data_IF_678277579554
#
_entry.id   IF_678277579554
#
_cell.length_a   1.000
_cell.length_b   1.000
_cell.length_c   1.000
_cell.angle_alpha   90.00
_cell.angle_beta   90.00
_cell.angle_gamma   90.00
#
_symmetry.space_group_name_H-M   'P 1'
#
loop_
_entity.id
_entity.type
_entity.pdbx_description
1 polymer ?
#
# COMPACT_ATOMS: atom_id res chain seq x y z
N UNK A 1 11.25 19.18 31.12
CA UNK A 1 11.18 18.53 32.19
C UNK A 1 10.12 17.17 32.07
N UNK A 2 9.84 16.15 32.41
CA UNK A 2 9.43 15.08 31.98
C UNK A 2 8.13 15.37 32.03
N UNK A 3 7.51 15.90 33.13
CA UNK A 3 5.93 16.09 33.09
C UNK A 3 4.95 16.97 31.76
N UNK A 4 6.38 18.11 31.00
CA UNK A 4 5.98 18.32 29.40
C UNK A 4 5.22 17.32 28.25
N UNK A 5 6.60 16.68 28.42
CA UNK A 5 6.40 15.69 27.39
C UNK A 5 5.00 14.33 27.66
N UNK A 6 4.79 14.17 28.94
CA UNK A 6 3.72 13.28 29.00
C UNK A 6 2.48 14.28 29.22
N UNK A 7 2.22 15.44 28.99
CA UNK A 7 1.00 16.22 28.84
C UNK A 7 0.92 16.74 27.29
N UNK A 8 1.92 16.57 26.74
CA UNK A 8 1.39 16.76 25.61
C UNK A 8 0.93 15.42 24.52
N UNK A 9 1.87 14.48 25.17
CA UNK A 9 1.25 13.33 23.63
C UNK A 9 -0.18 11.86 24.51
N UNK A 10 -0.22 12.49 25.71
CA UNK A 10 -1.17 11.47 26.76
C UNK A 10 -2.62 12.30 26.43
N UNK A 11 -3.45 11.60 26.69
CA UNK A 11 -4.52 12.06 27.30
C UNK A 11 -4.70 12.10 28.69
N UNK A 12 -6.13 12.75 29.49
CA UNK A 12 -6.96 12.23 30.97
C UNK A 12 -6.92 11.35 30.97
N UNK A 13 -6.98 10.10 30.02
CA UNK A 13 -6.65 8.82 30.55
C UNK A 13 -6.21 7.97 30.52
N UNK A 14 -4.80 8.39 30.58
CA UNK A 14 -3.34 7.89 30.55
C UNK A 14 -2.63 7.17 28.90
N UNK A 15 -3.88 7.29 28.21
CA UNK A 15 -3.22 6.62 26.81
C UNK A 15 -3.03 8.07 26.16
N UNK A 16 -1.96 7.10 24.84
CA UNK A 16 -1.75 8.24 24.04
C UNK A 16 -2.58 8.91 23.08
N UNK A 17 -2.37 10.26 22.51
CA UNK A 17 -3.34 10.52 21.75
C UNK A 17 -3.11 9.95 20.35
N UNK A 18 -4.66 10.16 19.66
CA UNK A 18 -4.57 9.53 17.85
C UNK A 18 -4.00 10.80 17.11
N UNK A 19 -3.41 10.24 16.45
CA UNK A 19 -2.07 11.54 15.88
C UNK A 19 -1.19 11.57 16.22
N UNK A 20 -0.61 10.70 16.98
CA UNK A 20 0.83 11.04 17.96
C UNK A 20 2.04 10.07 17.55
N UNK A 21 3.23 11.07 16.94
CA UNK A 21 4.46 10.50 16.39
C UNK A 21 4.88 9.96 17.33
N UNK A 22 5.42 8.51 17.34
CA UNK A 22 5.82 7.75 18.42
C UNK A 22 7.21 7.05 17.58
N UNK A 23 8.58 7.08 18.25
CA UNK A 23 9.69 6.28 17.92
C UNK A 23 9.83 5.28 18.73
N UNK A 24 10.88 4.35 18.86
CA UNK A 24 11.31 3.22 19.54
C UNK A 24 11.46 3.25 20.62
N UNK A 25 11.17 3.06 21.34
CA UNK A 25 10.88 2.72 23.26
C UNK A 25 10.32 4.05 23.57
N UNK A 26 9.51 4.85 22.77
CA UNK A 26 8.68 5.77 23.70
C UNK A 26 7.44 4.95 24.42
N UNK A 27 7.03 5.45 25.25
CA UNK A 27 5.70 5.06 26.25
C UNK A 27 4.42 5.28 25.41
N UNK A 28 3.43 4.35 25.30
CA UNK A 28 2.06 4.17 24.82
C UNK A 28 1.18 3.89 25.96
N UNK A 29 1.40 3.92 27.12
CA UNK A 29 0.22 3.71 27.68
C UNK A 29 1.09 4.44 29.07
N UNK A 30 0.81 5.44 29.87
CA UNK A 30 1.29 5.77 31.29
C UNK A 30 0.27 4.79 32.53
N UNK A 31 1.10 4.85 33.72
CA UNK A 31 0.26 3.81 34.71
C UNK A 31 0.58 4.42 35.37
N UNK A 32 -0.03 5.22 36.69
CA UNK A 32 0.22 5.72 38.13
C UNK A 32 0.51 4.54 38.56
N UNK A 33 1.36 3.64 39.52
CA UNK A 33 1.61 3.15 40.65
C UNK A 33 2.07 3.99 41.85
N UNK A 34 0.78 3.81 43.06
CA UNK A 34 1.10 4.44 44.37
C UNK A 34 1.51 3.01 45.41
N UNK A 35 2.78 3.61 45.49
CA UNK A 35 3.25 2.69 46.57
C UNK A 35 3.51 3.62 47.58
N UNK A 36 3.22 3.08 48.77
CA UNK A 36 3.24 3.64 50.04
C UNK A 36 4.66 2.70 51.33
N UNK A 37 5.43 3.77 51.18
CA UNK A 37 7.23 3.33 51.44
C UNK A 37 7.11 4.08 53.09
N UNK A 38 7.38 3.66 54.11
CA UNK A 38 7.36 3.94 55.21
C UNK A 38 6.39 5.29 55.53
N UNK A 39 5.28 4.89 55.40
CA UNK A 39 4.56 5.85 55.45
C UNK A 39 3.75 6.90 54.45
N UNK A 40 4.55 7.27 53.59
CA UNK A 40 4.54 8.30 52.54
C UNK A 40 4.29 7.64 51.06
N UNK A 41 3.04 8.20 51.06
CA UNK A 41 2.39 7.64 49.39
C UNK A 41 3.75 8.85 48.10
N UNK A 42 4.36 7.36 47.26
CA UNK A 42 5.15 7.71 46.82
C UNK A 42 4.41 6.99 45.23
N UNK A 43 3.79 7.94 44.43
CA UNK A 43 3.61 7.98 43.00
C UNK A 43 4.43 7.50 42.43
N UNK A 44 4.63 6.41 41.32
CA UNK A 44 5.46 5.90 39.89
C UNK A 44 5.04 6.07 39.12
N UNK A 45 5.41 6.59 38.04
CA UNK A 45 4.75 6.67 37.08
C UNK A 45 5.73 5.61 35.98
N UNK A 46 4.92 4.48 35.80
CA UNK A 46 4.95 3.02 34.99
C UNK A 46 4.71 3.12 33.82
N UNK A 47 5.88 3.02 32.53
CA UNK A 47 4.75 2.93 30.81
C UNK A 47 5.38 1.73 30.65
N UNK A 48 4.07 1.28 29.75
CA UNK A 48 4.17 0.21 28.98
C UNK A 48 5.08 0.77 27.42
N UNK A 49 6.36 0.92 27.01
CA UNK A 49 7.26 1.27 26.14
C UNK A 49 6.41 0.31 24.64
N UNK A 50 6.77 0.80 23.65
CA UNK A 50 6.64 0.15 22.17
C UNK A 50 7.45 -0.91 21.97
N UNK A 51 7.33 -1.50 21.52
CA UNK A 51 8.87 -2.58 20.94
C UNK A 51 9.34 -1.85 20.11
N UNK A 52 10.49 -2.56 19.74
CA UNK A 52 11.46 -2.02 18.74
C UNK A 52 11.45 -1.95 17.27
N UNK A 53 11.30 -1.33 16.61
CA UNK A 53 10.85 -1.74 15.57
C UNK A 53 9.31 -1.24 14.64
N UNK A 54 8.48 -0.61 15.77
CA UNK A 54 7.16 -0.47 15.86
C UNK A 54 7.20 1.16 15.97
N UNK A 55 7.76 2.02 15.40
CA UNK A 55 7.75 3.47 14.92
C UNK A 55 6.57 3.95 14.21
N UNK A 56 5.91 4.55 14.26
CA UNK A 56 5.06 5.52 13.58
C UNK A 56 4.13 6.37 14.30
N UNK A 57 2.47 6.69 13.61
CA UNK A 57 1.52 7.57 14.04
C UNK A 57 0.43 6.62 14.75
N UNK A 58 0.77 6.93 15.93
CA UNK A 58 -0.86 6.32 16.11
C UNK A 58 -2.24 6.28 15.62
N UNK A 59 -2.82 5.68 14.95
CA UNK A 59 -3.98 5.98 13.92
C UNK A 59 -5.47 5.96 14.96
N UNK A 60 -5.69 4.71 15.88
CA UNK A 60 -6.59 4.57 16.64
C UNK A 60 -6.24 3.58 18.21
N UNK A 61 -6.84 4.29 19.04
CA UNK A 61 -7.08 3.94 20.24
C UNK A 61 -8.16 3.32 20.45
N UNK A 62 -8.22 1.97 20.84
CA UNK A 62 -9.31 1.24 21.46
C UNK A 62 -9.43 0.74 23.15
N UNK A 63 -10.34 1.08 23.34
CA UNK A 63 -10.19 0.94 25.13
C UNK A 63 -11.63 -0.35 25.23
N UNK A 64 -11.71 -1.13 25.65
CA UNK A 64 -12.55 -1.92 25.96
C UNK A 64 -12.76 -2.79 27.44
N UNK A 65 -13.68 -2.83 27.94
CA UNK A 65 -13.62 -3.42 29.53
C UNK A 65 -13.56 -4.45 29.66
N UNK A 66 -12.90 -5.52 30.29
CA UNK A 66 -13.08 -6.88 30.44
C UNK A 66 -13.77 -7.33 31.65
N UNK A 67 -13.97 -8.57 32.14
CA UNK A 67 -14.18 -8.93 33.37
C UNK A 67 -12.92 -8.40 34.69
N UNK A 68 -14.06 -8.51 35.77
CA UNK A 68 -12.98 -8.25 37.11
C UNK A 68 -12.58 -6.44 37.16
N UNK A 69 -13.47 -5.45 36.47
CA UNK A 69 -12.53 -3.92 36.23
C UNK A 69 -11.53 -3.66 35.70
N UNK A 70 -10.53 -4.49 35.32
CA UNK A 70 -10.04 -4.51 33.66
C UNK A 70 -10.52 -3.72 32.70
N UNK A 71 -9.27 -3.19 32.15
CA UNK A 71 -9.43 -2.76 30.78
C UNK A 71 -8.39 -2.84 29.95
N UNK A 72 -8.75 -3.40 28.68
CA UNK A 72 -7.70 -3.88 27.68
C UNK A 72 -8.09 -2.65 26.56
N UNK A 73 -6.33 -2.09 26.53
CA UNK A 73 -6.57 -1.22 25.34
C UNK A 73 -5.71 -1.83 23.87
N UNK A 74 -5.93 -1.37 22.92
CA UNK A 74 -5.57 -1.77 21.33
C UNK A 74 -5.17 -0.16 20.58
N UNK A 75 -3.51 -0.69 20.35
CA UNK A 75 -3.51 0.56 19.59
C UNK A 75 -2.82 0.48 18.59
N UNK A 76 -3.51 0.98 17.49
CA UNK A 76 -3.05 0.84 16.00
C UNK A 76 -2.44 2.17 15.25
N UNK A 77 -1.12 1.59 15.21
CA UNK A 77 0.06 2.41 14.60
C UNK A 77 0.24 2.44 13.13
N UNK A 78 0.01 3.03 12.69
CA UNK A 78 0.21 3.12 11.32
C UNK A 78 1.85 3.83 10.68
N UNK A 79 2.64 2.90 9.97
CA UNK A 79 3.70 2.99 9.73
C UNK A 79 4.08 2.86 7.80
N UNK A 80 4.39 3.99 7.53
CA UNK A 80 4.27 4.53 6.00
C UNK A 80 6.06 3.21 5.66
N UNK A 81 5.30 2.81 4.45
CA UNK A 81 6.51 1.89 4.00
C UNK A 81 6.60 1.82 2.07
N UNK A 82 7.37 2.90 1.93
CA UNK A 82 7.98 3.18 0.68
C UNK A 82 8.03 2.08 -0.28
N UNK A 83 7.20 1.53 -1.32
CA UNK A 83 7.82 0.05 -2.61
C UNK A 83 9.09 0.59 -2.76
N UNK A 84 10.29 -0.91 -2.47
CA UNK A 84 11.47 -0.54 -2.51
C UNK A 84 11.60 -1.96 -3.94
N UNK A 85 13.48 -2.34 -4.10
CA UNK A 85 13.68 -3.31 -4.72
C UNK A 85 13.75 -4.26 -3.79
N UNK A 86 12.99 -5.68 -4.51
CA UNK A 86 12.89 -6.20 -3.93
C UNK A 86 11.43 -7.16 -2.98
N UNK A 87 10.54 -5.86 -3.02
CA UNK A 87 9.21 -6.04 -2.69
C UNK A 87 8.45 -7.28 -3.54
N UNK A 88 7.82 -7.84 -2.95
CA UNK A 88 6.83 -8.46 -3.84
C UNK A 88 5.30 -7.66 -4.32
N UNK A 89 4.85 -7.93 -5.44
CA UNK A 89 3.74 -7.38 -6.16
C UNK A 89 3.19 -9.09 -6.71
N UNK A 90 1.60 -8.61 -6.67
CA UNK A 90 0.98 -9.59 -7.79
C UNK A 90 0.00 -9.05 -8.11
N UNK A 91 -0.79 -9.73 -9.59
CA UNK A 91 -2.41 -9.14 -9.97
C UNK A 91 -3.17 -10.16 -9.15
N UNK A 92 -4.29 -10.00 -9.35
CA UNK A 92 -5.64 -10.35 -9.61
C UNK A 92 -5.41 -12.21 -9.91
N UNK A 93 -4.94 -12.43 -10.92
CA UNK A 93 -4.55 -13.59 -11.40
C UNK A 93 -3.17 -14.09 -11.24
N UNK A 94 -3.17 -13.92 -10.34
CA UNK A 94 -1.83 -14.63 -9.75
C UNK A 94 -0.37 -14.82 -10.24
N UNK A 95 -0.07 -13.29 -10.97
CA UNK A 95 0.89 -13.04 -11.77
C UNK A 95 2.40 -12.46 -10.49
N UNK A 96 2.47 -13.46 -9.48
CA UNK A 96 3.44 -12.79 -8.42
C UNK A 96 4.99 -12.29 -9.12
N UNK A 97 5.32 -11.21 -8.72
CA UNK A 97 6.62 -10.55 -9.17
C UNK A 97 7.44 -9.90 -8.40
N UNK A 98 8.31 -9.84 -8.62
CA UNK A 98 9.36 -9.13 -7.54
C UNK A 98 10.19 -8.08 -8.10
N UNK A 99 9.96 -6.64 -7.33
CA UNK A 99 10.19 -5.28 -7.99
C UNK A 99 12.05 -5.10 -8.26
N UNK A 100 12.15 -5.45 -9.28
CA UNK A 100 14.16 -5.49 -10.08
C UNK A 100 14.52 -3.98 -10.22
N UNK A 101 13.79 -2.97 -10.52
CA UNK A 101 13.94 -1.75 -10.67
C UNK A 101 13.13 -0.51 -10.04
N UNK A 102 13.33 0.14 -9.41
CA UNK A 102 12.47 1.50 -9.48
C UNK A 102 13.10 3.28 -10.35
N UNK A 103 12.35 3.48 -11.06
CA UNK A 103 12.91 4.60 -12.20
C UNK A 103 12.43 5.66 -11.61
N UNK A 104 12.29 6.61 -11.16
CA UNK A 104 11.48 7.97 -11.56
C UNK A 104 11.06 8.58 -12.69
N UNK A 105 9.28 8.97 -12.34
CA UNK A 105 8.81 9.52 -13.05
C UNK A 105 9.24 9.86 -14.19
N UNK A 106 9.99 10.52 -14.63
CA UNK A 106 10.32 11.12 -15.53
C UNK A 106 11.05 10.68 -16.61
N UNK A 107 11.70 9.25 -16.19
CA UNK A 107 12.89 8.37 -16.84
C UNK A 107 11.70 7.54 -17.53
N UNK A 108 10.72 7.36 -17.16
CA UNK A 108 9.48 6.43 -17.36
C UNK A 108 9.05 6.74 -18.87
N UNK A 109 8.43 5.46 -19.98
CA UNK A 109 8.07 5.69 -21.01
C UNK A 109 6.29 6.63 -20.37
N UNK A 110 5.62 7.42 -22.08
CA UNK A 110 4.76 7.46 -21.56
C UNK A 110 4.37 7.85 -22.91
N UNK A 111 2.99 7.61 -22.99
CA UNK A 111 2.09 7.99 -23.94
C UNK A 111 1.94 9.27 -24.83
N UNK A 112 1.09 8.90 -25.96
CA UNK A 112 0.88 10.18 -26.41
C UNK A 112 -0.07 11.57 -26.06
N UNK A 113 -0.72 10.95 -25.03
CA UNK A 113 -2.13 11.81 -24.03
C UNK A 113 -0.72 12.09 -22.74
N UNK A 114 0.12 11.92 -22.59
CA UNK A 114 1.07 11.94 -20.96
C UNK A 114 0.63 10.96 -20.06
N UNK A 115 0.58 10.17 -20.35
CA UNK A 115 -0.35 8.97 -18.64
C UNK A 115 1.49 7.93 -19.27
N UNK A 116 1.96 8.45 -17.85
CA UNK A 116 3.10 7.32 -17.01
C UNK A 116 2.51 6.38 -16.64
N UNK A 117 2.96 5.33 -16.62
CA UNK A 117 2.99 3.58 -16.16
C UNK A 117 3.39 3.70 -14.64
N UNK A 118 2.78 3.28 -13.99
CA UNK A 118 3.35 2.95 -12.42
C UNK A 118 4.11 1.91 -12.75
N UNK A 119 3.55 0.61 -13.61
CA UNK A 119 4.52 -0.56 -13.61
C UNK A 119 4.87 -1.34 -14.98
N UNK A 120 5.88 -1.27 -14.79
CA UNK A 120 6.31 -2.11 -16.35
C UNK A 120 6.88 -3.59 -15.57
N UNK A 121 5.80 -4.61 -17.01
CA UNK A 121 6.33 -6.25 -16.12
C UNK A 121 6.74 -6.62 -17.84
N UNK A 122 7.76 -7.86 -16.98
CA UNK A 122 7.90 -8.62 -18.36
C UNK A 122 6.89 -9.34 -19.14
N UNK A 123 6.67 -8.70 -20.38
CA UNK A 123 5.76 -10.03 -20.98
C UNK A 123 6.14 -11.57 -21.35
N UNK A 124 6.94 -12.03 -20.98
CA UNK A 124 7.37 -13.30 -21.53
C UNK A 124 6.43 -14.09 -20.28
N UNK A 125 6.01 -12.93 -18.87
CA UNK A 125 5.50 -13.91 -18.33
C UNK A 125 4.81 -14.80 -18.32
N UNK A 126 3.59 -14.18 -19.61
CA UNK A 126 2.22 -14.31 -19.65
C UNK A 126 1.91 -15.51 -20.27
N UNK A 127 3.13 -15.71 -21.06
CA UNK A 127 2.80 -17.10 -22.62
C UNK A 127 2.89 -18.39 -21.55
N UNK A 128 3.98 -18.34 -20.48
CA UNK A 128 4.38 -19.47 -19.97
C UNK A 128 3.10 -19.79 -18.87
N UNK A 129 2.82 -18.81 -18.16
CA UNK A 129 1.66 -19.27 -16.88
C UNK A 129 0.46 -19.09 -17.82
N UNK A 130 0.05 -18.88 -18.96
CA UNK A 130 -1.19 -19.42 -19.85
C UNK A 130 -2.30 -17.90 -18.68
N UNK A 131 -1.95 -16.54 -18.46
CA UNK A 131 -2.82 -15.90 -17.42
C UNK A 131 -3.04 -15.24 -18.77
N UNK A 132 -3.79 -14.98 -19.74
CA UNK A 132 -5.03 -14.49 -20.79
C UNK A 132 -5.50 -13.99 -19.88
N UNK A 133 -6.37 -14.41 -18.98
CA UNK A 133 -7.07 -13.42 -17.93
C UNK A 133 -6.65 -12.00 -17.55
N UNK A 134 -5.19 -12.04 -17.32
CA UNK A 134 -4.94 -10.76 -16.96
C UNK A 134 -4.95 -9.41 -18.30
N UNK A 135 -4.60 -9.89 -19.41
CA UNK A 135 -4.60 -9.17 -20.70
C UNK A 135 -6.00 -8.69 -21.10
N UNK A 136 -7.07 -9.77 -20.55
CA UNK A 136 -8.35 -8.94 -20.26
C UNK A 136 -8.81 -8.29 -19.84
N UNK A 137 -8.43 -8.26 -18.68
CA UNK A 137 -8.83 -7.47 -17.41
C UNK A 137 -8.37 -6.38 -17.99
N UNK A 138 -7.27 -5.87 -18.10
CA UNK A 138 -6.19 -4.71 -18.72
C UNK A 138 -7.77 -4.09 -19.86
N UNK A 139 -8.11 -4.84 -20.73
CA UNK A 139 -8.84 -4.28 -21.99
C UNK A 139 -10.40 -3.86 -21.64
N UNK A 140 -10.73 -4.88 -20.93
CA UNK A 140 -11.61 -4.30 -19.83
C UNK A 140 -11.58 -3.04 -18.83
N UNK A 141 -10.46 -2.95 -18.58
CA UNK A 141 -10.55 -2.56 -17.39
C UNK A 141 -10.46 -0.72 -17.93
N UNK A 142 -9.89 -0.57 -19.49
CA UNK A 142 -9.41 0.51 -20.77
C UNK A 142 -10.69 0.79 -20.92
N UNK A 143 -11.49 -0.19 -21.28
CA UNK A 143 -12.57 0.54 -21.92
C UNK A 143 -13.50 0.79 -20.73
N UNK A 144 -13.69 0.14 -19.68
CA UNK A 144 -14.53 0.74 -18.47
C UNK A 144 -14.05 2.16 -18.11
N UNK A 145 -13.12 2.31 -18.07
CA UNK A 145 -11.89 4.02 -17.82
C UNK A 145 -12.92 4.69 -18.99
N UNK A 146 -13.07 4.81 -19.90
CA UNK A 146 -13.04 5.77 -21.01
C UNK A 146 -14.67 5.68 -20.99
N UNK A 147 -15.30 4.64 -20.98
CA UNK A 147 -16.51 4.50 -21.28
C UNK A 147 -17.64 5.15 -19.48
N UNK A 148 -17.03 4.87 -18.96
CA UNK A 148 -17.42 5.29 -17.54
C UNK A 148 -18.49 4.45 -17.17
N UNK A 149 -18.34 3.27 -17.14
CA UNK A 149 -19.26 2.06 -17.00
C UNK A 149 -17.99 1.34 -15.82
N UNK A 150 -18.72 0.72 -15.26
CA UNK A 150 -18.22 -0.58 -14.30
C UNK A 150 -17.96 -2.10 -15.34
N UNK A 151 -17.06 -2.39 -15.43
CA UNK A 151 -16.82 -3.51 -16.37
C UNK A 151 -17.42 -4.87 -14.82
N UNK A 152 -18.02 -5.95 -16.35
CA UNK A 152 -18.27 -6.77 -15.21
C UNK A 152 -17.72 -8.10 -15.50
N UNK A 153 -17.08 -8.95 -14.88
CA UNK A 153 -15.90 -9.84 -15.15
C UNK A 153 -16.23 -11.07 -14.50
N UNK A 154 -17.74 -11.44 -14.19
CA UNK A 154 -18.25 -12.90 -13.82
C UNK A 154 -17.84 -13.99 -14.65
N UNK A 155 -17.26 -14.87 -12.94
CA UNK A 155 -17.23 -15.49 -14.27
C UNK A 155 -18.05 -16.87 -14.77
N UNK A 156 -17.52 -17.60 -15.84
CA UNK A 156 -18.86 -18.51 -16.83
C UNK A 156 -19.69 -17.24 -17.48
N UNK A 157 -19.88 -16.15 -17.43
CA UNK A 157 -20.61 -15.68 -18.36
C UNK A 157 -19.73 -15.27 -19.90
N UNK A 158 -20.71 -15.43 -20.92
CA UNK A 158 -20.36 -14.58 -22.24
C UNK A 158 -19.89 -13.45 -22.01
N UNK A 159 -18.45 -12.83 -22.01
CA UNK A 159 -18.46 -11.45 -22.13
C UNK A 159 -17.30 -11.40 -23.58
N UNK A 160 -18.15 -10.62 -24.73
CA UNK A 160 -17.63 -10.52 -25.96
C UNK A 160 -16.73 -9.36 -25.74
N UNK A 161 -15.27 -9.96 -26.04
CA UNK A 161 -14.25 -9.16 -26.00
C UNK A 161 -14.54 -7.84 -27.14
N UNK A 162 -14.87 -8.31 -28.21
CA UNK A 162 -15.49 -7.51 -29.34
C UNK A 162 -16.55 -6.02 -28.97
N UNK A 163 -17.48 -6.32 -28.05
CA UNK A 163 -17.86 -5.41 -27.67
C UNK A 163 -16.35 -4.25 -26.84
N UNK A 164 -15.92 -4.63 -25.89
CA UNK A 164 -15.06 -4.01 -25.40
C UNK A 164 -13.94 -3.59 -26.05
N UNK A 165 -13.31 -3.76 -27.27
CA UNK A 165 -12.36 -3.40 -28.55
C UNK A 165 -13.66 -2.26 -29.24
N UNK A 166 -14.43 -2.68 -29.26
CA UNK A 166 -15.51 -1.05 -30.11
C UNK A 166 -15.52 0.05 -28.89
N UNK A 167 -15.98 -0.30 -28.51
CA UNK A 167 -15.79 1.25 -27.17
C UNK A 167 -14.25 1.81 -27.22
N UNK A 168 -13.37 0.53 -27.27
CA UNK A 168 -11.68 1.57 -27.10
C UNK A 168 -11.46 2.37 -28.81
N UNK A 169 -12.67 1.68 -29.64
CA UNK A 169 -12.23 2.73 -31.16
C UNK A 169 -13.15 3.42 -31.10
N UNK A 170 -14.52 3.74 -30.70
CA UNK A 170 -14.89 4.46 -30.44
C UNK A 170 -14.22 5.77 -29.40
N UNK A 171 -13.13 5.62 -29.09
CA UNK A 171 -12.09 7.04 -28.24
C UNK A 171 -11.35 7.12 -29.04
N UNK A 172 -11.20 6.45 -29.88
CA UNK A 172 -9.91 6.56 -30.87
C UNK A 172 -8.74 5.73 -30.89
N UNK A 173 -8.93 4.75 -29.87
CA UNK A 173 -7.82 3.84 -29.24
C UNK A 173 -7.38 2.29 -29.78
N UNK A 174 -6.73 1.85 -30.52
CA UNK A 174 -6.44 0.53 -30.81
C UNK A 174 -7.13 -0.59 -29.95
N UNK A 175 -7.87 -1.21 -30.83
CA UNK A 175 -8.57 -2.05 -30.46
C UNK A 175 -8.09 -3.14 -29.37
N UNK A 176 -7.12 -3.50 -29.65
CA UNK A 176 -6.21 -4.78 -28.84
C UNK A 176 -5.67 -3.60 -27.61
N UNK A 177 -5.80 -2.60 -27.39
CA UNK A 177 -5.13 -1.59 -26.10
C UNK A 177 -3.56 -1.35 -26.45
N UNK A 178 -3.09 -1.42 -27.51
CA UNK A 178 -1.65 -0.67 -27.61
C UNK A 178 -1.91 0.61 -27.77
N UNK A 179 -0.92 1.02 -27.40
CA UNK A 179 -0.48 2.61 -27.58
C UNK A 179 0.93 2.85 -28.02
N UNK A 180 1.31 4.05 -28.61
CA UNK A 180 2.44 4.48 -29.58
C UNK A 180 3.19 4.87 -27.97
N UNK A 181 4.13 4.78 -27.51
CA UNK A 181 4.74 5.72 -26.52
C UNK A 181 6.18 6.32 -26.86
N UNK A 182 6.85 7.31 -25.80
CA UNK A 182 7.85 7.62 -26.04
C UNK A 182 8.81 7.52 -25.01
N UNK A 183 9.93 7.56 -25.08
CA UNK A 183 11.12 6.92 -23.96
C UNK A 183 10.65 8.90 -22.89
N UNK A 184 11.18 8.42 -21.87
CA UNK A 184 11.31 9.44 -21.11
C UNK A 184 12.25 9.88 -20.41
N UNK A 185 13.84 9.35 -21.28
CA UNK A 185 15.22 9.28 -20.82
C UNK A 185 15.27 10.12 -22.51
N UNK A 186 15.10 9.77 -23.50
CA UNK A 186 15.59 10.54 -25.16
C UNK A 186 14.58 11.50 -25.78
N UNK A 187 13.46 11.03 -24.66
CA UNK A 187 12.11 12.00 -25.77
C UNK A 187 11.65 11.32 -27.08
N UNK A 188 12.58 10.16 -28.03
CA UNK A 188 11.93 9.61 -28.85
C UNK A 188 11.14 8.63 -28.89
N UNK A 189 9.91 8.76 -30.31
CA UNK A 189 9.26 7.38 -30.09
C UNK A 189 9.82 6.19 -29.96
N UNK A 190 9.47 5.22 -29.11
CA UNK A 190 9.70 4.04 -29.16
C UNK A 190 8.83 3.37 -30.49
N UNK A 191 10.18 2.41 -31.26
CA UNK A 191 9.48 2.17 -32.41
C UNK A 191 8.70 0.70 -32.57
N UNK A 192 7.97 0.84 -31.29
CA UNK A 192 6.80 -0.79 -31.59
C UNK A 192 5.20 -0.21 -30.61
N UNK A 193 4.50 -0.68 -30.92
CA UNK A 193 3.22 0.03 -29.86
C UNK A 193 3.66 -0.97 -28.82
N UNK A 194 3.02 -0.63 -27.82
CA UNK A 194 2.99 -1.12 -26.24
C UNK A 194 1.85 -1.46 -25.87
N UNK A 195 1.18 -2.46 -25.14
CA UNK A 195 0.07 -2.43 -24.60
C UNK A 195 0.37 -2.44 -22.94
N UNK A 196 -0.56 -1.03 -22.88
CA UNK A 196 -1.05 -0.19 -21.79
C UNK A 196 -2.49 -0.16 -21.01
N UNK A 197 -2.70 -0.24 -20.14
CA UNK A 197 -3.72 -0.06 -18.89
C UNK A 197 -4.34 -0.11 -17.98
N UNK A 198 -5.23 0.00 -16.97
CA UNK A 198 -5.75 -0.36 -15.79
C UNK A 198 -5.75 -1.43 -15.60
N UNK A 199 -4.94 -1.93 -14.22
CA UNK A 199 -5.59 -3.44 -13.91
C UNK A 199 -5.17 -2.77 -12.25
N UNK A 200 -5.63 -4.35 -11.33
CA UNK A 200 -5.25 -4.02 -10.14
C UNK A 200 -4.36 -4.84 -9.65
N UNK A 201 -3.34 -4.28 -8.48
CA UNK A 201 -2.15 -4.83 -8.41
C UNK A 201 -1.97 -4.59 -6.99
N UNK A 202 -1.55 -5.71 -6.40
CA UNK A 202 -1.27 -5.79 -4.59
C UNK A 202 0.19 -5.75 -4.27
N UNK A 203 0.39 -4.89 -3.16
CA UNK A 203 1.73 -5.75 -2.66
C UNK A 203 1.16 -6.68 -1.88
N UNK A 204 2.38 -7.65 -1.86
CA UNK A 204 2.43 -8.63 -0.67
C UNK A 204 3.17 -8.27 0.44
N UNK A 205 2.82 -8.85 1.45
CA UNK A 205 3.15 -8.77 3.03
C UNK A 205 4.85 -9.13 2.90
N UNK A 206 5.19 -9.87 1.69
CA UNK A 206 6.86 -9.70 2.04
C UNK A 206 7.20 -8.74 0.99
N UNK A 207 8.28 -7.99 2.43
CA UNK A 207 9.02 -7.17 1.66
C UNK A 207 10.43 -7.00 2.03
N UNK A 208 11.35 -6.39 1.29
CA UNK A 208 13.02 -6.53 1.94
C UNK A 208 13.23 -6.13 3.17
N UNK A 209 12.74 -4.96 3.23
CA UNK A 209 12.77 -4.17 4.52
C UNK A 209 12.45 -4.91 5.79
N UNK A 210 11.51 -5.87 5.67
CA UNK A 210 11.44 -7.02 6.72
C UNK A 210 12.52 -7.78 7.10
N UNK A 211 13.23 -8.17 6.16
CA UNK A 211 14.48 -9.71 6.49
C UNK A 211 15.63 -8.76 6.16
N UNK A 212 15.79 -7.80 6.52
CA UNK A 212 17.45 -7.29 7.10
C UNK A 212 17.71 -7.92 7.94
N UNK A 213 18.61 -8.74 8.02
CA UNK A 213 19.45 -9.64 9.44
C UNK A 213 21.05 -9.26 9.41
N UNK A 214 21.49 -8.77 9.95
CA UNK A 214 22.67 -8.00 10.65
C UNK A 214 23.36 -8.95 12.05
N UNK A 215 24.18 -9.67 11.53
CA UNK A 215 25.26 -10.47 12.57
C UNK A 215 26.65 -10.15 12.78
#
# INVERSE_FOLDING_TARGET
SKDSYFNSKFADNGFIKVNTKINDNDIIVSKLEKKIINGKEITSVRGKKINYGTSGIVDKVIVTPISDGLRRCKIRIRKEKIPGIGDKFTSRCGQKGMCGMVLPSWDMPFTQNGIVPDIIINPHAIPTRMTINQLLEVILGKSACLGGFLGDATPFQNNDINEFSKVLEGFNYEKNGDEVMYSGITGEQIKTSIFIGPTYYQRIKIMAADKIHSR
#
